data_IF_155892291340
#
_entry.id   IF_155892291340
#
_cell.length_a   1.000
_cell.length_b   1.000
_cell.length_c   1.000
_cell.angle_alpha   90.00
_cell.angle_beta   90.00
_cell.angle_gamma   90.00
#
_symmetry.space_group_name_H-M   'P 1'
#
loop_
_entity.id
_entity.type
_entity.pdbx_description
1 polymer ?
#
# COMPACT_ATOMS: atom_id res chain seq x y z
N UNK A 1 2.23 -2.86 -4.63
CA UNK A 1 1.66 -4.13 -3.78
C UNK A 1 2.64 -4.22 -2.73
N UNK A 2 2.65 -4.04 -1.47
CA UNK A 2 3.48 -4.85 -0.10
C UNK A 2 3.12 -6.38 -0.68
N UNK A 3 3.76 -7.33 -0.39
CA UNK A 3 3.11 -8.71 -1.08
C UNK A 3 2.64 -9.16 0.60
N UNK A 4 2.78 -8.40 1.36
CA UNK A 4 2.76 -8.93 2.82
C UNK A 4 1.51 -8.24 3.75
N UNK A 5 0.17 -7.91 2.66
CA UNK A 5 -0.50 -6.96 3.51
C UNK A 5 -1.43 -7.85 4.55
N UNK A 6 -1.13 -7.46 6.21
CA UNK A 6 -1.62 -7.89 7.25
C UNK A 6 -3.32 -8.10 6.73
N UNK A 7 -4.10 -9.41 7.24
CA UNK A 7 -5.59 -9.32 7.13
C UNK A 7 -6.33 -7.69 7.62
N UNK A 8 -7.17 -6.93 7.51
CA UNK A 8 -7.91 -6.05 8.02
C UNK A 8 -8.35 -6.34 9.59
N UNK A 9 -8.89 -7.96 9.46
CA UNK A 9 -9.78 -8.45 10.28
C UNK A 9 -8.25 -9.41 11.84
N UNK A 10 -7.18 -8.88 11.60
CA UNK A 10 -6.39 -9.07 12.84
C UNK A 10 -6.21 -7.76 13.79
N UNK A 11 -5.73 -6.64 12.73
CA UNK A 11 -5.76 -5.42 13.13
C UNK A 11 -6.87 -5.06 13.80
N UNK A 12 -7.94 -5.95 13.28
CA UNK A 12 -9.22 -4.96 14.00
C UNK A 12 -9.22 -5.97 15.50
N UNK A 13 -8.83 -6.86 15.78
CA UNK A 13 -8.76 -7.75 17.32
C UNK A 13 -7.49 -7.03 17.87
N UNK A 14 -6.30 -6.94 17.57
CA UNK A 14 -5.26 -6.08 17.69
C UNK A 14 -5.78 -4.90 18.91
N UNK A 15 -6.47 -4.04 17.89
CA UNK A 15 -6.97 -2.69 18.13
C UNK A 15 -7.82 -2.94 19.61
N UNK A 16 -8.76 -3.35 19.10
CA UNK A 16 -9.83 -3.45 19.94
C UNK A 16 -9.28 -4.23 21.01
N UNK A 17 -8.67 -5.12 21.02
CA UNK A 17 -8.57 -6.08 22.66
C UNK A 17 -7.32 -4.84 23.59
N UNK A 18 -6.23 -3.79 22.67
CA UNK A 18 -5.34 -3.05 23.24
C UNK A 18 -6.01 -1.47 23.72
N UNK A 19 -7.52 -0.96 22.99
CA UNK A 19 -7.47 0.20 22.91
C UNK A 19 -9.08 0.39 22.96
N UNK A 20 -9.51 1.37 23.46
CA UNK A 20 -10.84 1.87 23.85
C UNK A 20 -11.10 3.08 22.45
N UNK A 21 -12.46 3.29 21.76
CA UNK A 21 -13.00 4.47 21.16
C UNK A 21 -12.31 5.08 21.72
N UNK A 22 -11.55 6.39 20.74
CA UNK A 22 -11.29 7.36 21.39
C UNK A 22 -9.40 7.78 21.28
N UNK A 23 -9.29 6.47 21.92
CA UNK A 23 -7.75 6.34 22.07
C UNK A 23 -6.57 6.51 20.72
N UNK A 24 -5.54 6.38 21.34
CA UNK A 24 -4.46 6.38 20.51
C UNK A 24 -3.25 5.47 19.62
N UNK A 25 -3.72 5.18 18.77
CA UNK A 25 -2.17 3.94 18.44
C UNK A 25 -1.69 4.75 17.34
N UNK A 26 -0.25 4.30 17.88
CA UNK A 26 0.92 4.41 17.25
C UNK A 26 1.24 3.05 16.59
N UNK A 27 1.53 3.39 15.03
CA UNK A 27 2.61 2.53 14.62
C UNK A 27 4.06 2.61 13.72
N UNK A 28 5.38 2.76 14.40
CA UNK A 28 6.26 3.33 13.54
C UNK A 28 6.74 2.97 12.68
N UNK A 29 6.09 1.30 12.37
CA UNK A 29 6.53 0.71 10.89
C UNK A 29 5.18 0.96 9.78
N UNK A 30 4.60 2.11 9.46
CA UNK A 30 3.16 1.70 9.18
C UNK A 30 3.44 1.41 7.49
N UNK A 31 4.44 1.54 7.31
CA UNK A 31 4.10 0.66 5.68
C UNK A 31 3.05 1.25 4.84
N UNK A 32 2.17 0.99 4.11
CA UNK A 32 0.90 1.37 3.43
C UNK A 32 -0.40 1.96 4.61
N UNK A 33 0.37 2.41 5.75
CA UNK A 33 -0.52 2.76 6.33
C UNK A 33 -1.86 2.03 7.10
N UNK A 34 -2.44 0.76 7.03
CA UNK A 34 -3.20 -0.47 7.39
C UNK A 34 -3.98 -0.37 8.36
N UNK A 35 -2.53 -0.77 9.40
CA UNK A 35 -2.81 0.06 11.11
C UNK A 35 -3.70 1.09 11.01
N UNK A 36 -3.68 2.39 10.75
CA UNK A 36 -4.37 3.79 10.81
C UNK A 36 -5.87 3.70 10.00
N UNK A 37 -5.75 3.25 9.44
CA UNK A 37 -6.88 2.67 8.17
C UNK A 37 -8.20 2.27 8.97
N UNK A 38 -7.67 1.31 9.64
CA UNK A 38 -8.25 0.29 10.47
C UNK A 38 -8.76 0.93 11.95
N UNK A 39 -7.85 1.61 12.63
CA UNK A 39 -8.09 2.14 13.89
C UNK A 39 -9.11 3.76 13.04
N UNK A 40 -8.71 4.22 12.23
CA UNK A 40 -10.01 5.03 12.01
C UNK A 40 -10.99 4.73 11.78
N UNK A 41 -11.44 3.67 11.07
CA UNK A 41 -12.56 2.92 11.14
C UNK A 41 -12.92 2.71 12.52
N UNK A 42 -12.23 1.87 13.01
CA UNK A 42 -12.16 1.83 14.65
C UNK A 42 -12.99 2.49 15.42
N UNK A 43 -12.56 3.90 14.92
CA UNK A 43 -13.39 5.88 15.75
C UNK A 43 -11.42 5.31 16.97
N UNK A 44 -10.75 4.89 16.79
CA UNK A 44 -9.65 5.78 17.22
C UNK A 44 -8.97 6.88 16.54
N UNK A 45 -7.63 7.38 17.33
CA UNK A 45 -7.06 8.00 16.37
C UNK A 45 -5.73 7.63 16.45
N UNK A 46 -4.96 7.77 15.04
CA UNK A 46 -3.80 6.97 15.03
C UNK A 46 -2.54 7.98 14.72
N UNK A 47 -1.41 7.84 14.96
CA UNK A 47 0.04 8.11 14.33
C UNK A 47 0.61 6.73 13.67
N UNK A 48 0.99 6.86 12.31
CA UNK A 48 2.03 6.40 11.52
C UNK A 48 3.15 6.75 11.33
N UNK A 49 4.55 6.35 11.06
CA UNK A 49 5.29 7.02 10.70
C UNK A 49 6.03 5.52 9.47
N UNK A 50 6.62 6.53 8.55
CA UNK A 50 6.56 5.93 7.55
C UNK A 50 8.41 6.44 6.71
N UNK A 51 9.29 5.77 6.53
CA UNK A 51 10.76 6.37 5.70
C UNK A 51 10.15 6.44 4.03
N UNK A 52 9.33 5.06 3.63
CA UNK A 52 9.56 5.34 2.18
C UNK A 52 8.71 6.10 1.97
N UNK A 53 8.49 7.26 1.04
CA UNK A 53 8.02 7.85 0.59
C UNK A 53 6.71 7.81 -0.10
N UNK A 54 7.03 6.96 -1.35
CA UNK A 54 6.18 5.65 -1.77
C UNK A 54 4.93 5.00 -0.70
N UNK A 55 5.57 4.75 0.55
CA UNK A 55 4.26 3.83 0.86
C UNK A 55 3.56 5.38 1.65
N UNK A 56 4.01 6.40 2.14
CA UNK A 56 3.52 7.44 2.82
C UNK A 56 2.44 7.88 1.45
N UNK A 57 3.33 8.25 0.20
CA UNK A 57 1.69 8.80 -0.76
C UNK A 57 0.55 7.52 -0.97
N UNK A 58 1.17 6.47 -0.96
CA UNK A 58 -0.33 5.39 -0.35
C UNK A 58 -1.17 5.53 0.65
N UNK A 59 -0.43 5.42 2.02
CA UNK A 59 -0.91 5.48 2.84
C UNK A 59 -1.73 7.16 3.37
N UNK A 60 -1.39 8.43 2.85
CA UNK A 60 -1.84 9.57 2.48
C UNK A 60 -3.01 9.49 1.86
N UNK A 61 -3.07 9.17 0.46
CA UNK A 61 -4.14 8.81 -0.28
C UNK A 61 -5.38 7.77 0.27
N UNK A 62 -4.97 6.70 1.27
CA UNK A 62 -5.94 5.36 1.19
C UNK A 62 -6.58 6.14 2.44
N UNK A 63 -5.77 6.93 3.88
CA UNK A 63 -6.66 7.69 4.41
C UNK A 63 -7.42 9.10 4.31
N UNK A 64 -7.26 9.87 2.83
CA UNK A 64 -8.09 10.16 2.65
C UNK A 64 -7.67 12.05 3.32
N UNK A 65 -6.36 11.83 3.13
CA UNK A 65 -5.69 13.23 4.01
C UNK A 65 -5.34 13.86 2.71
N UNK A 66 -4.58 13.79 1.66
CA UNK A 66 -4.38 14.09 0.78
C UNK A 66 -5.12 13.72 -0.48
N UNK A 67 -5.12 14.35 -1.73
CA UNK A 67 -5.64 14.06 -3.15
C UNK A 67 -4.27 14.04 -3.85
N UNK A 68 -3.38 15.05 -3.74
CA UNK A 68 -1.79 15.50 -4.58
C UNK A 68 -0.76 15.32 -3.43
N UNK A 69 0.37 15.57 -3.71
CA UNK A 69 1.30 15.32 -2.65
C UNK A 69 2.47 15.98 -3.50
N UNK A 70 3.32 16.65 -3.21
CA UNK A 70 4.27 17.71 -4.30
C UNK A 70 3.82 18.19 -5.81
N UNK A 71 2.74 18.38 -5.51
CA UNK A 71 2.00 18.27 -7.27
C UNK A 71 1.65 17.60 -8.13
N UNK A 72 2.36 16.30 -7.84
CA UNK A 72 1.41 14.99 -8.02
C UNK A 72 -0.11 14.35 -7.62
N UNK A 73 -0.36 14.07 -8.40
CA UNK A 73 -1.98 13.55 -8.13
C UNK A 73 -1.68 12.13 -7.53
N UNK A 74 -2.39 11.83 -6.57
CA UNK A 74 -2.00 10.16 -5.71
C UNK A 74 -3.00 9.45 -6.53
N UNK A 75 -2.39 8.30 -6.98
CA UNK A 75 -2.96 7.30 -7.78
C UNK A 75 -2.90 5.94 -6.77
N UNK A 76 -4.02 5.36 -6.72
CA UNK A 76 -4.45 3.71 -6.51
C UNK A 76 -3.12 2.93 -7.37
N UNK A 77 -2.10 2.60 -6.14
CA UNK A 77 -1.02 1.65 -6.91
C UNK A 77 -1.87 0.36 -8.07
N UNK A 78 -1.03 0.05 -9.29
CA UNK A 78 -1.56 -0.54 -10.01
C UNK A 78 -1.44 -2.06 -9.28
N UNK A 79 -2.53 -2.95 -9.98
CA UNK A 79 -2.67 -4.50 -8.94
C UNK A 79 -1.73 -5.43 -10.43
N UNK A 80 -1.27 -5.25 -9.58
CA UNK A 80 -0.11 -6.73 -10.64
C UNK A 80 -0.44 -7.59 -9.89
N UNK A 81 -1.46 -7.88 -10.38
CA UNK A 81 -1.90 -9.61 -10.74
C UNK A 81 -0.66 -10.38 -10.66
N UNK A 82 -0.08 -11.34 -10.44
CA UNK A 82 0.82 -12.34 -11.05
C UNK A 82 -0.12 -13.42 -11.53
N UNK A 83 -0.65 -13.79 -12.35
CA UNK A 83 -0.79 -14.71 -12.96
C UNK A 83 0.29 -15.81 -12.99
N UNK A 84 -0.01 -16.56 -12.02
CA UNK A 84 1.47 -17.73 -11.93
C UNK A 84 0.27 -18.85 -13.07
N UNK A 85 -0.19 -18.51 -13.85
CA UNK A 85 -0.22 -19.84 -14.91
C UNK A 85 1.02 -19.81 -15.55
N UNK A 86 1.78 -20.85 -16.16
CA UNK A 86 3.01 -20.88 -17.14
C UNK A 86 3.27 -20.57 -18.68
N UNK A 87 4.12 -20.25 -19.11
CA UNK A 87 4.70 -19.52 -20.07
C UNK A 87 4.77 -18.58 -20.54
N UNK A 88 5.91 -17.62 -20.10
CA UNK A 88 6.00 -15.71 -20.12
C UNK A 88 5.74 -15.59 -21.88
N UNK A 89 5.43 -14.91 -21.93
CA UNK A 89 5.58 -14.05 -23.19
C UNK A 89 6.18 -12.75 -23.27
N UNK A 90 7.25 -13.08 -23.75
CA UNK A 90 8.02 -11.78 -24.59
C UNK A 90 7.58 -10.70 -25.07
N UNK A 91 7.82 -9.43 -24.19
CA UNK A 91 7.20 -8.27 -25.40
C UNK A 91 7.38 -7.84 -26.38
N UNK A 92 6.53 -8.26 -27.03
CA UNK A 92 6.68 -7.98 -28.65
C UNK A 92 7.50 -7.00 -29.27
N UNK A 93 8.02 -5.92 -28.41
CA UNK A 93 8.85 -4.31 -28.74
C UNK A 93 10.28 -4.96 -28.44
N UNK A 94 11.37 -6.35 -28.01
CA UNK A 94 12.12 -6.69 -28.20
C UNK A 94 12.71 -7.80 -29.13
N UNK A 95 11.80 -7.67 -30.11
CA UNK A 95 12.19 -8.68 -31.25
C UNK A 95 12.97 -8.04 -32.50
N UNK A 96 12.82 -6.66 -32.85
CA UNK A 96 13.08 -5.99 -33.85
C UNK A 96 14.66 -5.42 -33.79
N UNK A 97 15.46 -6.42 -32.89
CA UNK A 97 17.20 -5.54 -32.97
C UNK A 97 17.86 -7.13 -32.74
N UNK A 98 17.85 -8.04 -33.37
CA UNK A 98 18.51 -9.26 -33.48
C UNK A 98 18.38 -10.27 -34.65
N UNK A 99 17.92 -9.54 -35.70
CA UNK A 99 17.75 -9.99 -37.28
C UNK A 99 18.70 -8.79 -38.33
N UNK A 100 19.02 -8.25 -37.66
CA UNK A 100 20.48 -7.82 -38.99
C UNK A 100 21.52 -7.86 -38.15
N UNK A 101 22.11 -8.97 -38.50
CA UNK A 101 23.53 -9.47 -39.08
C UNK A 101 23.64 -10.73 -39.83
N UNK A 102 23.84 -10.44 -41.23
CA UNK A 102 24.43 -11.67 -42.01
C UNK A 102 25.86 -12.19 -41.28
#
# INVERSE_FOLDING_TARGET
EHPTQKPEALLERIIAASSNEGDLVLDPFAGTFTTCAVAKKMKRKSIGIELQEDYVKIGLRRLGILSHYNGEKLHPPEKRYARKNGKSQIPSNQLTLLDRNE
#
